data_IF_130204107311
#
_entry.id   IF_130204107311
#
_cell.length_a   1.000
_cell.length_b   1.000
_cell.length_c   1.000
_cell.angle_alpha   90.00
_cell.angle_beta   90.00
_cell.angle_gamma   90.00
#
_symmetry.space_group_name_H-M   'P 1'
#
loop_
_entity.id
_entity.type
_entity.pdbx_description
1 polymer ?
#
# COMPACT_ATOMS: atom_id res chain seq x y z
N UNK A 1 24.26 -18.42 -4.28
CA UNK A 1 24.66 -17.01 -4.21
C UNK A 1 23.93 -16.16 -3.50
N UNK A 2 24.72 -14.62 -3.83
CA UNK A 2 24.48 -13.58 -3.18
C UNK A 2 22.83 -13.15 -3.79
N UNK A 3 21.94 -12.32 -2.95
CA UNK A 3 21.11 -11.77 -4.07
C UNK A 3 21.20 -10.50 -2.70
N UNK A 4 21.80 -9.29 -3.41
CA UNK A 4 21.92 -8.10 -2.94
C UNK A 4 20.37 -7.05 -3.12
N UNK A 5 19.86 -6.83 -2.32
CA UNK A 5 18.81 -5.82 -2.12
C UNK A 5 19.31 -4.28 -2.53
N UNK A 6 18.85 -3.07 -3.11
CA UNK A 6 19.81 -2.30 -2.95
C UNK A 6 18.60 -1.18 -2.90
N UNK A 7 18.85 0.09 -1.92
CA UNK A 7 18.10 1.12 -1.67
C UNK A 7 17.89 1.75 -3.03
N UNK A 8 16.58 2.32 -3.73
CA UNK A 8 16.67 3.20 -5.06
C UNK A 8 16.07 2.72 -6.14
N UNK A 9 16.01 1.06 -5.39
CA UNK A 9 15.59 0.16 -6.87
C UNK A 9 14.06 0.81 -6.98
N UNK A 10 13.12 0.89 -5.92
CA UNK A 10 11.92 1.07 -5.78
C UNK A 10 11.80 2.37 -6.35
N UNK A 11 12.40 3.26 -6.05
CA UNK A 11 12.05 4.81 -6.69
C UNK A 11 12.60 4.45 -8.35
N UNK A 12 13.68 3.93 -8.97
CA UNK A 12 13.85 3.51 -10.26
C UNK A 12 13.15 3.26 -10.69
N UNK A 13 12.17 2.03 -10.54
CA UNK A 13 11.32 1.44 -10.97
C UNK A 13 9.81 2.49 -11.55
N UNK A 14 9.89 3.41 -10.50
CA UNK A 14 8.40 3.98 -10.69
C UNK A 14 8.98 5.64 -11.34
N UNK A 15 10.38 6.25 -11.90
CA UNK A 15 10.90 7.37 -12.35
C UNK A 15 11.39 6.62 -13.67
N UNK A 16 11.11 5.90 -14.07
CA UNK A 16 11.86 4.87 -15.75
C UNK A 16 13.29 5.37 -15.59
N UNK A 17 13.86 4.87 -14.81
CA UNK A 17 15.15 5.03 -14.51
C UNK A 17 15.93 3.13 -14.18
N UNK A 18 17.28 2.77 -14.60
CA UNK A 18 17.38 1.82 -15.15
C UNK A 18 17.99 1.19 -13.00
N UNK A 19 17.40 0.30 -12.65
CA UNK A 19 17.17 0.37 -11.10
C UNK A 19 18.75 -0.61 -10.89
N UNK A 20 19.64 -0.07 -9.73
CA UNK A 20 20.38 -0.11 -9.49
C UNK A 20 20.79 -1.54 -8.92
N UNK A 21 19.41 -2.73 -8.83
CA UNK A 21 19.33 -4.08 -8.22
C UNK A 21 18.56 -4.57 -9.20
N UNK A 22 18.49 -6.00 -9.48
CA UNK A 22 17.30 -6.08 -9.79
C UNK A 22 16.70 -7.12 -8.71
N UNK A 23 16.72 -7.24 -7.83
CA UNK A 23 16.44 -8.38 -6.72
C UNK A 23 15.68 -7.28 -5.57
N UNK A 24 14.66 -7.56 -5.29
CA UNK A 24 13.67 -6.80 -4.34
C UNK A 24 12.75 -8.25 -3.85
N UNK A 25 12.48 -7.91 -2.56
CA UNK A 25 11.64 -9.12 -1.50
C UNK A 25 10.05 -8.11 -1.99
N UNK A 26 9.58 -9.55 -1.88
CA UNK A 26 7.57 -9.76 -1.90
C UNK A 26 7.55 -9.33 0.01
N UNK A 27 6.97 -8.06 -0.04
CA UNK A 27 6.25 -8.52 1.14
C UNK A 27 4.73 -8.72 1.73
N UNK A 28 4.18 -8.91 0.03
CA UNK A 28 2.77 -9.00 0.17
C UNK A 28 2.22 -9.10 -0.72
N UNK A 29 1.05 -10.31 -0.94
CA UNK A 29 0.35 -10.22 -2.21
C UNK A 29 -1.01 -10.51 -2.18
N UNK A 30 -1.74 -9.70 -2.76
CA UNK A 30 -3.32 -9.63 -2.66
C UNK A 30 -3.93 -9.53 -4.24
N UNK A 31 -5.14 -10.47 -4.25
CA UNK A 31 -6.27 -10.67 -5.43
C UNK A 31 -6.70 -9.11 -5.27
N UNK A 32 -6.63 -8.88 -6.79
CA UNK A 32 -7.31 -7.64 -6.58
C UNK A 32 -9.16 -7.54 -6.92
N UNK A 33 -9.61 -6.90 -6.49
CA UNK A 33 -11.23 -6.53 -6.63
C UNK A 33 -11.33 -5.30 -6.47
N UNK A 34 -12.87 -4.99 -6.99
CA UNK A 34 -13.23 -3.75 -7.51
C UNK A 34 -15.01 -3.92 -6.87
N UNK A 35 -14.93 -3.12 -5.97
CA UNK A 35 -16.78 -3.29 -5.29
C UNK A 35 -16.34 -4.41 -4.28
N UNK A 36 -15.36 -5.06 -3.97
CA UNK A 36 -15.54 -6.25 -3.10
C UNK A 36 -15.69 -7.33 -4.19
N UNK A 37 -15.99 -7.24 -5.26
CA UNK A 37 -15.92 -8.78 -6.07
C UNK A 37 -14.04 -8.52 -6.60
N UNK A 38 -14.16 -10.03 -6.90
CA UNK A 38 -13.00 -10.87 -7.62
C UNK A 38 -13.12 -10.07 -9.03
N UNK A 39 -11.56 -10.04 -9.55
CA UNK A 39 -11.74 -9.54 -11.05
C UNK A 39 -11.74 -11.43 -11.71
N UNK A 40 -12.05 -11.40 -12.94
CA UNK A 40 -12.19 -12.69 -14.03
C UNK A 40 -11.76 -11.58 -15.46
N UNK A 41 -10.42 -12.41 -15.86
CA UNK A 41 -9.47 -12.63 -15.44
C UNK A 41 -9.06 -12.58 -13.60
N UNK A 42 -8.26 -13.28 -13.16
CA UNK A 42 -7.55 -13.07 -11.85
C UNK A 42 -6.00 -11.87 -12.07
N UNK A 43 -6.24 -10.97 -11.01
CA UNK A 43 -5.38 -10.18 -11.15
C UNK A 43 -5.03 -9.55 -9.66
N UNK A 44 -3.11 -9.90 -9.92
CA UNK A 44 -2.60 -9.91 -7.84
C UNK A 44 -2.32 -8.57 -8.49
N UNK A 45 -1.83 -7.66 -7.27
CA UNK A 45 -1.00 -6.68 -6.61
C UNK A 45 -0.21 -7.30 -5.72
N UNK A 46 1.15 -7.07 -5.42
CA UNK A 46 2.36 -7.07 -4.82
C UNK A 46 3.10 -6.12 -4.53
N UNK A 47 3.06 -6.10 -3.05
CA UNK A 47 4.05 -5.43 -2.38
C UNK A 47 5.59 -5.72 -2.56
N UNK A 48 6.53 -5.25 -3.21
CA UNK A 48 7.94 -5.13 -3.26
C UNK A 48 8.94 -4.17 -2.44
N UNK A 49 9.60 -4.42 -1.81
CA UNK A 49 10.84 -4.05 -1.20
C UNK A 49 12.49 -4.71 -1.90
N UNK A 50 12.94 -3.06 -1.60
CA UNK A 50 14.54 -3.41 -2.09
C UNK A 50 15.15 -2.97 -0.51
N UNK A 51 14.76 -3.58 0.42
CA UNK A 51 15.32 -3.25 2.11
C UNK A 51 15.18 -2.34 2.53
N UNK A 52 14.71 -0.43 1.76
CA UNK A 52 14.42 0.86 2.77
C UNK A 52 13.25 0.70 1.50
N UNK A 53 12.63 0.83 1.45
CA UNK A 53 12.02 1.17 0.45
C UNK A 53 10.92 0.23 -0.04
N UNK A 54 8.97 0.83 -0.41
CA UNK A 54 8.52 -0.24 -1.04
C UNK A 54 7.54 0.16 -1.94
N UNK A 55 7.29 -0.52 -2.93
CA UNK A 55 6.07 -0.03 -3.65
C UNK A 55 4.98 -1.37 -3.74
N UNK A 56 3.68 -0.83 -4.23
CA UNK A 56 2.69 -1.74 -4.72
C UNK A 56 3.28 -1.51 -6.24
N UNK A 57 3.10 -2.80 -6.71
CA UNK A 57 2.79 -3.59 -8.30
C UNK A 57 2.15 -3.95 -8.86
N UNK A 58 1.49 -3.83 -10.19
CA UNK A 58 0.66 -5.10 -10.56
C UNK A 58 1.47 -6.39 -10.70
N UNK A 59 1.18 -7.49 -10.69
CA UNK A 59 1.64 -8.77 -11.44
C UNK A 59 0.54 -9.00 -13.07
N UNK A 60 1.84 -8.96 -13.75
CA UNK A 60 1.41 -9.47 -15.01
C UNK A 60 0.49 -11.21 -15.09
N UNK A 61 -0.20 -11.14 -15.74
CA UNK A 61 -1.75 -11.98 -15.46
C UNK A 61 -1.34 -13.36 -15.74
N UNK A 62 0.10 -14.06 -17.03
CA UNK A 62 0.69 -15.19 -16.99
C UNK A 62 1.26 -15.55 -15.91
N UNK A 63 2.10 -14.38 -14.90
CA UNK A 63 2.66 -14.27 -13.95
C UNK A 63 1.91 -15.41 -12.20
N UNK A 64 0.11 -14.63 -12.74
CA UNK A 64 -0.69 -14.94 -11.89
C UNK A 64 -0.67 -16.65 -11.22
N UNK A 65 -0.64 -18.01 -11.70
CA UNK A 65 -0.12 -19.07 -11.65
C UNK A 65 0.98 -19.42 -10.38
N UNK A 66 2.03 -18.39 -10.78
CA UNK A 66 3.52 -18.31 -9.56
C UNK A 66 2.38 -18.20 -8.09
N UNK A 67 1.67 -17.00 -7.83
CA UNK A 67 0.40 -16.72 -6.84
C UNK A 67 -0.13 -18.11 -6.69
N UNK A 68 -0.78 -18.82 -7.19
CA UNK A 68 -1.98 -19.68 -6.99
C UNK A 68 -1.31 -21.19 -6.94
N UNK A 69 0.10 -21.28 -7.84
CA UNK A 69 0.94 -22.31 -7.29
C UNK A 69 1.54 -21.98 -5.99
N UNK A 70 1.54 -20.98 -5.07
CA UNK A 70 2.15 -20.49 -3.83
C UNK A 70 3.85 -20.28 -4.50
N UNK A 71 4.35 -20.40 -5.29
CA UNK A 71 5.78 -20.06 -5.79
C UNK A 71 6.26 -18.70 -5.55
N UNK A 72 4.71 -17.77 -5.76
CA UNK A 72 5.20 -16.34 -5.45
C UNK A 72 3.94 -16.00 -4.27
N UNK A 73 4.91 -15.77 -3.42
CA UNK A 73 4.30 -15.45 -2.22
C UNK A 73 5.38 -14.41 -1.01
N UNK A 74 4.55 -14.00 0.06
CA UNK A 74 5.02 -12.99 0.86
C UNK A 74 6.74 -13.69 1.28
N UNK A 75 7.53 -12.66 1.75
CA UNK A 75 9.49 -13.00 2.21
C UNK A 75 10.24 -13.66 0.80
N UNK A 76 9.20 -14.06 -0.20
CA UNK A 76 10.34 -14.13 -1.69
C UNK A 76 10.98 -13.09 -1.91
N UNK A 77 12.19 -13.20 -2.22
CA UNK A 77 13.07 -12.38 -3.04
C UNK A 77 13.18 -12.82 -4.55
N UNK A 78 12.96 -11.82 -5.76
CA UNK A 78 12.93 -12.21 -6.75
C UNK A 78 13.70 -11.26 -7.84
N UNK A 79 13.69 -11.38 -9.07
CA UNK A 79 14.89 -11.05 -10.14
C UNK A 79 13.44 -10.60 -10.52
N UNK A 80 13.82 -9.31 -10.67
CA UNK A 80 12.73 -8.87 -11.86
C UNK A 80 13.73 -8.90 -13.16
N UNK A 81 13.29 -9.62 -14.44
CA UNK A 81 13.85 -9.98 -15.94
C UNK A 81 13.07 -8.62 -16.67
N UNK A 82 12.03 -8.91 -16.94
CA UNK A 82 11.59 -7.45 -17.34
C UNK A 82 9.96 -7.06 -16.59
N UNK A 83 9.72 -5.24 -16.90
CA UNK A 83 8.90 -4.82 -16.68
C UNK A 83 8.44 -3.55 -17.20
N UNK A 84 6.93 -3.60 -17.33
CA UNK A 84 7.17 -2.08 -17.84
C UNK A 84 6.02 -1.34 -16.75
N UNK A 85 5.49 -0.27 -17.08
CA UNK A 85 4.37 1.06 -16.55
C UNK A 85 3.50 1.90 -17.44
N UNK A 86 2.33 2.37 -16.62
CA UNK A 86 1.51 2.77 -17.07
C UNK A 86 1.33 4.25 -15.99
N UNK A 87 0.59 5.24 -16.83
CA UNK A 87 0.30 6.06 -15.91
C UNK A 87 -1.25 6.04 -16.02
N UNK A 88 -2.32 5.92 -14.85
CA UNK A 88 -3.53 6.67 -14.85
C UNK A 88 -3.80 7.50 -13.89
N UNK A 89 -4.48 8.11 -14.35
CA UNK A 89 -4.55 9.76 -13.78
C UNK A 89 -2.82 10.17 -13.49
N UNK A 90 -3.06 10.72 -12.10
CA UNK A 90 -1.97 10.50 -11.52
C UNK A 90 -0.96 9.85 -11.02
N UNK A 91 -1.47 8.50 -10.97
CA UNK A 91 -0.78 7.10 -10.21
C UNK A 91 0.24 6.70 -11.62
N UNK A 92 1.54 6.40 -11.02
CA UNK A 92 2.49 5.51 -11.81
C UNK A 92 2.22 4.19 -11.17
N UNK A 93 1.95 3.20 -12.45
CA UNK A 93 1.17 1.70 -11.73
C UNK A 93 2.66 0.91 -12.77
N UNK A 94 3.57 0.58 -11.81
CA UNK A 94 4.50 -0.52 -12.07
C UNK A 94 3.94 -1.96 -12.45
N UNK A 95 3.72 -2.75 -13.72
CA UNK A 95 3.74 -4.09 -13.59
C UNK A 95 5.00 -4.78 -14.20
N UNK A 96 5.23 -5.90 -13.55
CA UNK A 96 6.35 -6.69 -13.55
C UNK A 96 5.72 -7.89 -14.71
N UNK A 97 6.49 -8.09 -15.58
CA UNK A 97 5.96 -8.83 -16.98
C UNK A 97 6.32 -10.31 -16.75
N UNK A 98 8.26 -10.11 -16.54
CA UNK A 98 8.95 -11.42 -16.00
C UNK A 98 9.55 -11.27 -14.81
N UNK A 99 9.58 -12.57 -14.23
CA UNK A 99 10.60 -12.34 -12.77
C UNK A 99 10.67 -13.89 -12.08
N UNK A 100 11.98 -13.68 -11.58
CA UNK A 100 12.17 -15.29 -11.05
C UNK A 100 12.35 -14.94 -9.84
N UNK A 101 11.94 -16.39 -8.95
CA UNK A 101 12.12 -16.46 -7.69
C UNK A 101 13.32 -17.01 -7.11
N UNK A 102 14.31 -16.30 -6.90
CA UNK A 102 15.59 -16.65 -6.13
C UNK A 102 16.04 -17.23 -5.03
N UNK A 103 15.03 -16.76 -3.40
CA UNK A 103 15.39 -17.01 -2.12
C UNK A 103 13.98 -16.73 -1.62
N UNK A 104 14.07 -17.77 -0.43
CA UNK A 104 12.95 -17.03 0.67
C UNK A 104 13.12 -17.49 2.08
N UNK A 105 13.80 -15.98 2.15
CA UNK A 105 14.04 -15.19 3.49
C UNK A 105 12.61 -16.06 4.43
N UNK A 106 13.24 -16.01 5.65
CA UNK A 106 11.95 -15.83 7.08
C UNK A 106 11.38 -14.91 7.15
N UNK A 107 12.42 -14.13 7.32
CA UNK A 107 12.30 -12.39 7.64
C UNK A 107 12.14 -11.33 7.00
N UNK A 108 11.33 -10.31 6.47
CA UNK A 108 11.51 -8.73 5.81
C UNK A 108 13.06 -8.55 6.21
N UNK A 109 13.60 -8.41 4.81
CA UNK A 109 14.90 -7.78 4.60
C UNK A 109 15.04 -6.42 4.46
N UNK A 110 15.82 -5.66 5.15
CA UNK A 110 15.83 -3.64 5.93
C UNK A 110 15.09 -3.77 7.33
N UNK A 111 15.09 -2.35 7.52
CA UNK A 111 14.65 -2.04 8.62
C UNK A 111 13.90 -0.86 8.69
N UNK A 112 13.00 -0.18 9.24
CA UNK A 112 12.29 1.05 8.78
C UNK A 112 11.31 1.01 7.39
N UNK A 113 11.03 0.24 6.62
CA UNK A 113 10.86 0.70 5.45
C UNK A 113 9.83 1.40 5.17
N UNK A 114 9.89 2.36 4.29
CA UNK A 114 9.54 3.37 4.01
C UNK A 114 8.33 2.64 2.67
N UNK A 115 7.32 2.95 2.81
CA UNK A 115 6.36 3.06 1.15
C UNK A 115 6.43 4.09 0.75
N UNK A 116 6.94 4.33 -0.62
CA UNK A 116 7.16 5.22 -1.66
C UNK A 116 5.31 5.78 -1.73
N UNK A 117 5.36 6.96 -2.24
CA UNK A 117 3.68 7.83 -3.12
C UNK A 117 4.16 7.35 -4.44
N UNK A 118 3.34 6.18 -4.87
CA UNK A 118 3.28 6.19 -6.30
C UNK A 118 2.66 7.22 -7.16
N UNK A 119 2.19 8.25 -6.56
CA UNK A 119 1.25 9.41 -7.66
C UNK A 119 2.60 10.70 -7.81
N UNK A 120 2.07 11.07 -9.16
CA UNK A 120 2.98 11.36 -10.05
C UNK A 120 2.16 13.04 -9.97
N UNK A 121 1.10 13.57 -9.42
CA UNK A 121 0.65 14.68 -8.84
C UNK A 121 1.48 15.83 -8.40
N UNK A 122 1.93 16.45 -8.90
CA UNK A 122 2.55 17.58 -8.22
C UNK A 122 2.16 18.29 -6.78
N UNK A 123 1.49 18.36 -6.40
CA UNK A 123 1.10 18.52 -5.36
C UNK A 123 1.67 17.77 -4.03
N UNK A 124 1.19 16.27 -4.42
CA UNK A 124 1.94 15.08 -3.68
C UNK A 124 3.76 15.16 -3.64
N UNK A 125 4.17 15.62 -4.56
CA UNK A 125 5.81 15.99 -5.10
C UNK A 125 6.31 16.96 -4.15
N UNK A 126 5.41 18.50 -4.16
CA UNK A 126 5.75 19.03 -3.41
C UNK A 126 5.71 19.26 -1.85
N UNK A 127 5.18 18.20 -1.14
CA UNK A 127 4.61 17.77 0.14
C UNK A 127 6.33 16.80 0.75
N UNK A 128 6.56 15.82 -0.23
CA UNK A 128 8.28 15.46 -0.42
C UNK A 128 9.39 16.28 -0.47
N UNK A 129 9.05 17.28 -1.18
CA UNK A 129 10.26 18.17 -1.85
C UNK A 129 10.49 19.01 -0.14
N UNK A 130 9.31 19.83 0.53
CA UNK A 130 9.17 20.13 1.56
C UNK A 130 9.67 19.33 2.76
N UNK A 131 9.35 17.81 3.18
CA UNK A 131 9.81 17.25 3.93
C UNK A 131 11.39 17.22 3.87
N UNK A 132 11.89 17.02 2.48
CA UNK A 132 13.36 17.34 1.93
C UNK A 132 14.36 18.47 2.82
N UNK A 133 13.34 19.76 2.49
CA UNK A 133 13.84 20.91 2.73
C UNK A 133 13.81 21.02 4.61
N UNK A 134 12.50 20.68 5.18
CA UNK A 134 12.71 20.72 6.60
C UNK A 134 13.59 20.11 7.13
N UNK A 135 14.16 18.85 6.69
CA UNK A 135 15.33 18.21 7.10
C UNK A 135 16.92 18.91 7.37
N UNK A 136 17.26 20.33 6.81
CA UNK A 136 17.71 20.88 6.90
C UNK A 136 18.05 22.29 7.40
N UNK A 137 16.77 22.34 8.36
CA UNK A 137 16.40 22.89 9.67
C UNK A 137 16.98 23.18 10.88
N UNK A 138 17.67 21.69 10.99
CA UNK A 138 18.39 21.81 12.46
C UNK A 138 19.99 21.48 12.27
N UNK A 139 20.80 22.57 12.09
CA UNK A 139 22.11 22.46 12.10
C UNK A 139 22.52 23.98 12.63
N UNK A 140 23.12 24.11 13.98
CA UNK A 140 23.80 25.53 14.87
C UNK A 140 23.34 26.36 14.50
N UNK A 141 22.65 26.81 15.54
CA UNK A 141 22.26 28.23 16.28
C UNK A 141 22.48 28.04 17.53
N UNK A 142 23.30 28.70 17.86
CA UNK A 142 24.35 28.94 19.05
C UNK A 142 23.59 29.27 20.39
N UNK A 143 23.09 28.85 21.71
CA UNK A 143 21.92 29.98 22.31
C UNK A 143 23.13 31.22 22.63
N UNK A 144 21.77 32.13 22.86
CA UNK A 144 22.19 33.15 23.38
C UNK A 144 20.58 33.37 24.20
N UNK A 145 20.46 33.18 25.59
CA UNK A 145 19.01 33.95 26.06
C UNK A 145 19.75 35.44 27.06
N UNK A 146 18.86 36.74 25.85
CA UNK A 146 18.23 37.53 26.93
C UNK A 146 16.67 37.82 27.38
N UNK A 147 16.51 38.38 28.14
CA UNK A 147 15.47 39.14 28.19
C UNK A 147 14.32 40.02 27.45
N UNK A 148 13.21 39.85 27.57
CA UNK A 148 12.32 40.60 28.49
C UNK A 148 11.48 41.31 26.95
N UNK A 149 9.95 41.62 26.79
CA UNK A 149 9.09 42.76 27.10
C UNK A 149 7.62 42.44 26.32
N UNK A 150 6.99 42.63 27.52
CA UNK A 150 5.35 43.07 27.80
C UNK A 150 4.74 42.62 26.81
N UNK A 151 3.22 42.08 26.87
CA UNK A 151 2.22 42.46 26.63
C UNK A 151 1.59 43.28 25.33
N UNK A 152 0.14 42.07 25.27
CA UNK A 152 -0.96 43.06 24.58
C UNK A 152 -2.06 41.92 24.57
N UNK A 153 -2.59 42.05 25.27
CA UNK A 153 -4.37 41.05 25.01
C UNK A 153 -5.43 42.08 25.56
N UNK A 154 -6.10 41.27 24.39
CA UNK A 154 -7.99 41.83 24.52
C UNK A 154 -8.51 41.07 24.03
N UNK A 155 -9.53 40.58 25.01
CA UNK A 155 -10.47 39.31 24.56
C UNK A 155 -11.74 40.05 24.41
N UNK A 156 -12.75 39.41 23.73
CA UNK A 156 -14.00 39.69 23.04
C UNK A 156 -14.56 38.02 22.59
N UNK A 157 -15.88 38.43 23.59
CA UNK A 157 -16.80 37.16 23.38
C UNK A 157 -18.09 37.38 23.28
N UNK A 158 -18.67 36.59 22.92
CA UNK A 158 -20.28 36.33 22.84
C UNK A 158 -20.66 35.12 21.76
N UNK A 159 -21.51 33.67 21.85
CA UNK A 159 -22.78 33.92 22.59
C UNK A 159 -23.75 34.95 21.75
N UNK A 160 -25.20 34.38 21.45
CA UNK A 160 -25.70 32.95 22.07
C UNK A 160 -25.65 31.84 20.60
N UNK A 161 -26.10 31.07 20.43
CA UNK A 161 -27.82 30.70 20.64
C UNK A 161 -28.45 29.58 20.46
N UNK A 162 -29.48 28.45 20.62
CA UNK A 162 -29.87 27.45 20.74
C UNK A 162 -31.02 27.05 19.36
N UNK A 163 -30.92 25.96 19.03
CA UNK A 163 -32.70 24.71 19.04
C UNK A 163 -32.65 24.03 18.05
N UNK A 164 -33.08 23.11 19.84
CA UNK A 164 -33.72 21.58 19.31
C UNK A 164 -34.88 21.50 18.73
N UNK A 165 -34.59 20.10 17.88
CA UNK A 165 -35.90 19.13 17.94
C UNK A 165 -35.37 17.61 17.75
N UNK A 166 -35.91 17.43 18.65
CA UNK A 166 -36.36 15.14 18.66
C UNK A 166 -37.99 15.55 17.96
N UNK A 167 -38.65 14.47 17.36
CA UNK A 167 -38.42 13.31 17.08
C UNK A 167 -39.48 12.71 16.35
N UNK A 168 -38.77 11.22 15.78
CA UNK A 168 -40.21 10.39 15.49
C UNK A 168 -39.48 8.90 15.05
N UNK A 169 -40.62 8.11 15.45
CA UNK A 169 -40.33 6.67 15.92
C UNK A 169 -41.42 5.52 15.51
N UNK A 170 -41.27 4.49 15.19
CA UNK A 170 -42.39 3.60 15.00
C UNK A 170 -42.76 3.41 12.55
N UNK A 171 -42.36 2.37 13.06
CA UNK A 171 -42.53 1.74 11.63
C UNK A 171 -42.44 0.55 11.09
N UNK A 172 -43.41 -0.60 12.00
CA UNK A 172 -42.98 -1.89 11.65
C UNK A 172 -44.01 -2.67 10.70
N UNK A 173 -43.42 -4.04 9.93
CA UNK A 173 -43.76 -5.20 9.40
C UNK A 173 -42.69 -5.71 9.17
N UNK A 174 -42.84 -7.24 9.72
CA UNK A 174 -43.59 -8.13 9.75
C UNK A 174 -43.36 -9.11 8.06
N UNK A 175 -43.57 -10.31 7.98
CA UNK A 175 -44.00 -11.20 8.88
C UNK A 175 -43.35 -12.64 8.72
N UNK A 176 -43.07 -13.86 9.68
CA UNK A 176 -42.83 -14.74 9.29
C UNK A 176 -41.99 -15.56 7.95
N UNK A 177 -41.67 -17.02 7.71
CA UNK A 177 -42.09 -18.09 8.65
C UNK A 177 -40.93 -19.34 8.02
N UNK A 178 -41.10 -20.12 8.39
CA UNK A 178 -40.45 -21.69 8.50
C UNK A 178 -40.57 -22.24 7.22
N UNK A 179 -39.81 -23.09 7.02
CA UNK A 179 -39.21 -24.73 7.41
C UNK A 179 -37.60 -25.09 7.32
N UNK A 180 -37.87 -26.54 7.98
CA UNK A 180 -36.64 -27.62 7.67
C UNK A 180 -36.82 -28.21 6.36
N UNK A 181 -35.45 -28.93 6.21
CA UNK A 181 -35.61 -30.09 5.25
C UNK A 181 -34.56 -30.58 5.48
N UNK A 182 -33.96 -31.69 5.61
CA UNK A 182 -33.30 -33.42 5.87
C UNK A 182 -32.90 -34.07 5.27
N UNK A 183 -31.67 -34.40 4.97
CA UNK A 183 -31.55 -35.74 4.46
C UNK A 183 -30.04 -35.63 3.23
N UNK A 184 -29.09 -36.18 3.34
CA UNK A 184 -28.29 -38.19 3.64
C UNK A 184 -28.58 -38.48 2.31
N UNK A 185 -27.85 -39.22 2.05
CA UNK A 185 -27.07 -39.93 0.92
C UNK A 185 -25.66 -39.55 0.81
N UNK A 186 -24.57 -40.25 1.32
CA UNK A 186 -24.12 -41.72 0.64
C UNK A 186 -23.17 -42.08 -0.35
N UNK A 187 -22.06 -41.79 0.50
CA UNK A 187 -20.79 -42.39 -0.20
C UNK A 187 -20.73 -44.28 -0.05
N UNK A 188 -20.04 -44.68 -0.69
CA UNK A 188 -19.51 -44.61 -1.90
C UNK A 188 -19.36 -46.30 -2.67
N UNK A 189 -19.18 -46.49 -3.57
CA UNK A 189 -18.17 -47.66 -4.44
C UNK A 189 -17.72 -47.16 -5.72
N UNK A 190 -16.40 -48.41 -5.43
CA UNK A 190 -15.11 -48.99 -6.47
C UNK A 190 -15.98 -49.11 -7.64
N UNK A 191 -14.99 -49.49 -9.30
CA UNK A 191 -14.74 -50.16 -9.89
C UNK A 191 -13.15 -49.58 -10.58
#
# INVERSE_FOLDING_TARGET
MNFDLVNGTCAALLDDLAPPSRYVQVLKVEQVAVGGLKLDPEQYRITISDGSQCIPVMLGMDLNKMVSSAQLAPLAVVCIEDYLWVTVCTLRIVILTELTVVARPNHAIGSKLELLNVSTDPANVMETVAKYLDIKGQGDTLAIEDASSDTCGLSNASTTDESVREVDDAGATGTEERDVHEKTGEDPVAA
#
